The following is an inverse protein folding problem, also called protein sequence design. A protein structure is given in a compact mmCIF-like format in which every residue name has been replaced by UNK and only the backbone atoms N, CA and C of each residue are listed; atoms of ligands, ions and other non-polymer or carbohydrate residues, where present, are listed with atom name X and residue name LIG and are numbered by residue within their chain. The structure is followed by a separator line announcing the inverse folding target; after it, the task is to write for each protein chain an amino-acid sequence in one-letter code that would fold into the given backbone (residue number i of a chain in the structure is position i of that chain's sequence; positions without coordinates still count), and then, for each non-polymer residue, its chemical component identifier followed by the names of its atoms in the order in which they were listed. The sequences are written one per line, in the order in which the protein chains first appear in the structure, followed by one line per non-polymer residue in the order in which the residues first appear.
data_IF_758461852363
#
_entry.id   IF_758461852363
#
_cell.length_a   1.000
_cell.length_b   1.000
_cell.length_c   1.000
_cell.angle_alpha   90.00
_cell.angle_beta   90.00
_cell.angle_gamma   90.00
#
_symmetry.space_group_name_H-M   'P 1'
#
loop_
_entity.id
_entity.type
_entity.pdbx_description
1 polymer ?
2 non-polymer ?
3 non-polymer ?
4 water ?
#
# COMPACT_ATOMS: atom_id res chain seq x y z
N UNK A 15 31.74 -13.45 -3.73
CA UNK A 15 32.39 -14.59 -4.40
C UNK A 15 31.49 -15.15 -5.51
N UNK A 16 31.85 -14.87 -6.77
CA UNK A 16 30.89 -15.09 -7.87
C UNK A 16 30.53 -16.54 -8.13
N UNK A 17 31.40 -17.51 -7.83
CA UNK A 17 31.03 -18.91 -8.04
C UNK A 17 29.64 -19.22 -7.50
N UNK A 18 29.39 -18.83 -6.26
CA UNK A 18 28.11 -19.12 -5.62
C UNK A 18 26.93 -18.22 -5.96
N UNK A 19 27.07 -17.22 -6.84
CA UNK A 19 25.96 -16.34 -7.17
C UNK A 19 25.12 -16.94 -8.27
N UNK A 20 23.80 -16.79 -8.19
CA UNK A 20 22.94 -17.22 -9.29
C UNK A 20 21.64 -16.42 -9.26
N UNK A 21 21.14 -16.09 -10.44
CA UNK A 21 19.88 -15.36 -10.57
C UNK A 21 18.88 -16.31 -11.21
N UNK A 22 17.73 -16.50 -10.55
CA UNK A 22 16.64 -17.31 -11.08
C UNK A 22 15.50 -16.38 -11.50
N UNK A 23 14.99 -16.59 -12.71
CA UNK A 23 13.93 -15.76 -13.30
C UNK A 23 12.68 -16.63 -13.43
N UNK A 24 11.55 -16.18 -12.85
CA UNK A 24 10.39 -17.04 -12.71
C UNK A 24 9.08 -16.31 -12.98
N UNK A 25 8.05 -17.10 -13.29
CA UNK A 25 6.69 -16.65 -13.54
C UNK A 25 5.81 -16.67 -12.29
N UNK A 26 6.24 -17.38 -11.25
CA UNK A 26 5.61 -17.35 -9.95
C UNK A 26 6.58 -18.00 -8.98
N UNK A 27 6.33 -17.81 -7.69
CA UNK A 27 7.21 -18.32 -6.65
C UNK A 27 6.60 -19.57 -6.03
N UNK A 28 7.35 -20.67 -6.04
CA UNK A 28 6.84 -21.88 -5.39
C UNK A 28 6.88 -21.69 -3.87
N UNK A 29 6.43 -22.71 -3.15
CA UNK A 29 6.24 -22.55 -1.71
C UNK A 29 7.56 -22.32 -0.97
N UNK A 30 8.64 -22.92 -1.45
CA UNK A 30 9.94 -22.72 -0.81
C UNK A 30 10.47 -21.32 -1.09
N UNK A 31 10.36 -20.88 -2.36
CA UNK A 31 10.78 -19.52 -2.72
C UNK A 31 10.01 -18.48 -1.92
N UNK A 32 8.72 -18.73 -1.65
CA UNK A 32 7.95 -17.80 -0.83
C UNK A 32 8.47 -17.76 0.58
N UNK A 33 8.77 -18.93 1.16
CA UNK A 33 9.39 -18.97 2.49
C UNK A 33 10.70 -18.20 2.50
N UNK A 34 11.55 -18.43 1.49
CA UNK A 34 12.80 -17.70 1.35
C UNK A 34 12.56 -16.19 1.25
N UNK A 35 11.56 -15.78 0.48
CA UNK A 35 11.32 -14.35 0.31
C UNK A 35 10.81 -13.74 1.61
N UNK A 36 9.97 -14.47 2.34
CA UNK A 36 9.51 -13.95 3.62
C UNK A 36 10.65 -13.84 4.62
N UNK A 37 11.61 -14.76 4.60
CA UNK A 37 12.77 -14.61 5.46
C UNK A 37 13.56 -13.35 5.09
N UNK A 38 13.78 -13.13 3.78
CA UNK A 38 14.49 -11.94 3.32
C UNK A 38 13.72 -10.67 3.69
N UNK A 39 12.41 -10.69 3.46
CA UNK A 39 11.54 -9.59 3.87
C UNK A 39 11.75 -9.24 5.33
N UNK A 40 11.77 -10.27 6.20
CA UNK A 40 11.91 -10.03 7.63
C UNK A 40 13.23 -9.39 7.98
N UNK A 41 14.33 -9.80 7.33
CA UNK A 41 15.62 -9.23 7.70
C UNK A 41 15.76 -7.81 7.17
N UNK A 42 15.10 -7.47 6.06
CA UNK A 42 15.10 -6.09 5.60
C UNK A 42 14.26 -5.23 6.52
N UNK A 43 13.06 -5.72 6.89
CA UNK A 43 12.18 -4.99 7.80
C UNK A 43 12.89 -4.64 9.11
N UNK A 44 13.71 -5.55 9.64
CA UNK A 44 14.41 -5.25 10.88
C UNK A 44 15.48 -4.18 10.67
N UNK A 45 16.14 -4.21 9.51
CA UNK A 45 17.18 -3.23 9.24
C UNK A 45 16.59 -1.88 8.86
N UNK A 46 15.49 -1.88 8.10
CA UNK A 46 15.06 -0.69 7.39
C UNK A 46 13.85 0.00 8.01
N UNK A 47 13.11 -0.66 8.89
CA UNK A 47 11.87 -0.13 9.45
C UNK A 47 10.65 -0.47 8.62
N UNK A 48 10.78 -0.39 7.30
CA UNK A 48 9.69 -0.65 6.39
C UNK A 48 10.24 -1.44 5.22
N UNK A 49 9.32 -1.98 4.41
CA UNK A 49 9.71 -2.79 3.24
C UNK A 49 8.89 -2.35 2.03
N UNK A 50 9.41 -2.59 0.83
CA UNK A 50 8.59 -2.38 -0.37
C UNK A 50 7.36 -3.27 -0.37
N UNK A 51 6.39 -2.91 -1.21
CA UNK A 51 5.20 -3.73 -1.40
C UNK A 51 5.53 -4.92 -2.28
N UNK A 52 5.37 -6.14 -1.76
CA UNK A 52 5.69 -7.33 -2.53
C UNK A 52 4.48 -8.02 -3.14
N UNK A 53 3.28 -7.72 -2.66
CA UNK A 53 2.05 -8.36 -3.13
C UNK A 53 2.24 -9.88 -3.18
N UNK A 54 2.41 -10.46 -1.99
CA UNK A 54 2.68 -11.89 -1.90
C UNK A 54 1.59 -12.70 -2.61
N UNK A 55 0.34 -12.25 -2.49
CA UNK A 55 -0.75 -12.95 -3.15
C UNK A 55 -0.65 -12.91 -4.68
N UNK A 56 0.05 -11.93 -5.24
CA UNK A 56 0.29 -11.92 -6.69
C UNK A 56 1.48 -12.81 -7.06
N UNK A 57 2.52 -12.84 -6.24
CA UNK A 57 3.67 -13.70 -6.52
C UNK A 57 3.29 -15.17 -6.48
N UNK A 58 2.32 -15.54 -5.63
CA UNK A 58 1.96 -16.93 -5.45
C UNK A 58 1.23 -17.50 -6.66
N UNK A 59 0.56 -16.65 -7.44
CA UNK A 59 -0.16 -17.09 -8.63
C UNK A 59 0.76 -17.13 -9.84
N UNK A 60 0.49 -18.07 -10.73
CA UNK A 60 1.18 -18.11 -12.02
C UNK A 60 0.81 -16.89 -12.85
N UNK A 61 1.83 -16.18 -13.24
CA UNK A 61 1.70 -15.09 -14.16
C UNK A 61 2.38 -15.50 -15.47
N UNK A 62 2.14 -14.72 -16.50
CA UNK A 62 2.71 -14.96 -17.78
C UNK A 62 3.63 -13.80 -18.18
N UNK A 64 7.46 -13.95 -16.86
CA UNK A 64 8.58 -14.18 -15.96
C UNK A 64 9.02 -12.87 -15.41
N UNK A 65 8.34 -12.46 -14.36
CA UNK A 65 8.63 -11.18 -13.79
C UNK A 65 9.07 -11.15 -12.34
N UNK A 66 9.75 -12.18 -11.88
CA UNK A 66 10.28 -12.22 -10.53
C UNK A 66 11.69 -12.71 -10.69
N UNK A 67 12.62 -12.02 -10.08
CA UNK A 67 14.05 -12.26 -10.28
C UNK A 67 14.68 -12.47 -8.91
N UNK A 68 15.23 -13.66 -8.69
CA UNK A 68 15.69 -14.08 -7.37
C UNK A 68 17.21 -14.22 -7.42
N UNK A 69 17.90 -13.58 -6.48
CA UNK A 69 19.36 -13.61 -6.42
C UNK A 69 19.75 -14.48 -5.24
N UNK A 70 20.46 -15.57 -5.52
CA UNK A 70 20.90 -16.51 -4.50
C UNK A 70 22.42 -16.47 -4.41
N UNK A 71 22.92 -16.56 -3.19
CA UNK A 71 24.34 -16.79 -2.93
C UNK A 71 24.45 -18.14 -2.25
N UNK A 72 24.97 -19.12 -2.98
CA UNK A 72 25.07 -20.50 -2.50
C UNK A 72 23.70 -21.08 -2.14
N UNK A 73 22.67 -20.69 -2.88
CA UNK A 73 21.33 -21.19 -2.61
C UNK A 73 20.61 -20.50 -1.48
N UNK A 74 21.19 -19.45 -0.89
CA UNK A 74 20.51 -18.59 0.06
C UNK A 74 19.97 -17.36 -0.67
N UNK A 75 18.69 -17.04 -0.49
CA UNK A 75 18.13 -15.90 -1.19
C UNK A 75 18.64 -14.61 -0.57
N UNK A 76 19.36 -13.79 -1.34
CA UNK A 76 19.85 -12.53 -0.81
C UNK A 76 19.34 -11.33 -1.58
N UNK A 77 18.63 -11.52 -2.68
CA UNK A 77 18.11 -10.39 -3.42
C UNK A 77 16.85 -10.79 -4.15
N UNK A 78 15.97 -9.81 -4.34
CA UNK A 78 14.70 -10.11 -4.98
C UNK A 78 14.24 -8.87 -5.72
N UNK A 79 13.74 -9.06 -6.94
CA UNK A 79 13.09 -7.97 -7.66
C UNK A 79 11.89 -8.55 -8.40
N UNK A 80 10.76 -7.81 -8.38
CA UNK A 80 9.61 -8.24 -9.15
C UNK A 80 8.94 -7.03 -9.79
N UNK A 81 8.27 -7.27 -10.91
CA UNK A 81 7.62 -6.25 -11.73
C UNK A 81 6.11 -6.50 -11.71
N UNK A 82 5.32 -5.43 -11.53
CA UNK A 82 3.87 -5.57 -11.38
C UNK A 82 3.14 -4.66 -12.37
N UNK A 83 2.36 -5.26 -13.27
CA UNK A 83 1.68 -4.52 -14.34
C UNK A 83 0.27 -4.11 -13.90
N UNK A 84 0.23 -3.13 -13.00
CA UNK A 84 -1.03 -2.57 -12.53
C UNK A 84 -1.55 -1.50 -13.49
N UNK A 85 -0.70 -0.52 -13.77
CA UNK A 85 -1.07 0.64 -14.55
C UNK A 85 -1.05 0.30 -16.04
N UNK A 86 -1.78 1.09 -16.83
CA UNK A 86 -1.67 0.92 -18.27
C UNK A 86 -0.47 1.65 -18.86
N UNK A 87 0.09 2.63 -18.16
CA UNK A 87 1.28 3.30 -18.68
C UNK A 87 2.36 3.42 -17.62
N UNK A 88 2.49 2.41 -16.77
CA UNK A 88 3.67 2.29 -15.92
C UNK A 88 3.72 0.89 -15.34
N UNK A 89 4.82 0.59 -14.68
CA UNK A 89 5.00 -0.69 -14.04
C UNK A 89 5.60 -0.44 -12.66
N UNK A 90 5.14 -1.21 -11.67
CA UNK A 90 5.61 -1.06 -10.30
C UNK A 90 6.72 -2.07 -10.08
N UNK A 91 7.77 -1.65 -9.35
CA UNK A 91 8.97 -2.47 -9.14
C UNK A 91 9.28 -2.54 -7.65
N UNK A 92 9.45 -3.75 -7.15
CA UNK A 92 9.87 -3.99 -5.77
C UNK A 92 11.26 -4.57 -5.82
N UNK A 93 12.21 -3.98 -5.09
CA UNK A 93 13.57 -4.53 -5.01
C UNK A 93 14.01 -4.55 -3.57
N UNK A 94 14.55 -5.68 -3.12
CA UNK A 94 15.05 -5.87 -1.75
C UNK A 94 16.36 -6.62 -1.79
N UNK A 95 17.35 -6.18 -1.01
CA UNK A 95 18.64 -6.85 -0.94
C UNK A 95 19.01 -7.03 0.52
N UNK A 96 19.39 -8.26 0.88
CA UNK A 96 19.81 -8.57 2.24
C UNK A 96 20.82 -7.54 2.73
N UNK A 97 20.62 -6.94 3.91
CA UNK A 97 21.52 -5.88 4.37
C UNK A 97 23.00 -6.26 4.31
N UNK A 98 23.35 -7.54 4.47
CA UNK A 98 24.75 -7.95 4.41
C UNK A 98 25.38 -7.67 3.06
N UNK A 99 24.59 -7.69 1.98
CA UNK A 99 25.16 -7.68 0.64
C UNK A 99 24.84 -6.42 -0.14
N UNK A 100 24.53 -5.33 0.54
CA UNK A 100 24.20 -4.11 -0.18
C UNK A 100 25.47 -3.41 -0.69
N UNK A 101 25.27 -2.54 -1.69
CA UNK A 101 26.33 -1.79 -2.36
C UNK A 101 27.30 -2.67 -3.15
N UNK A 102 26.91 -3.88 -3.54
CA UNK A 102 27.78 -4.70 -4.37
C UNK A 102 27.22 -4.91 -5.77
N UNK A 103 26.22 -4.13 -6.15
CA UNK A 103 25.70 -4.23 -7.51
C UNK A 103 24.57 -5.20 -7.67
N UNK A 104 24.03 -5.75 -6.57
CA UNK A 104 22.99 -6.76 -6.69
C UNK A 104 21.71 -6.15 -7.24
N UNK A 105 21.28 -5.02 -6.68
CA UNK A 105 20.06 -4.38 -7.19
C UNK A 105 20.21 -4.00 -8.66
N UNK A 106 21.38 -3.50 -9.03
CA UNK A 106 21.61 -3.12 -10.41
C UNK A 106 21.59 -4.34 -11.34
N UNK A 107 22.15 -5.46 -10.88
CA UNK A 107 22.07 -6.68 -11.69
C UNK A 107 20.62 -7.09 -11.90
N UNK A 108 19.79 -6.97 -10.86
CA UNK A 108 18.41 -7.43 -10.96
C UNK A 108 17.59 -6.54 -11.88
N UNK A 109 17.81 -5.22 -11.80
CA UNK A 109 17.09 -4.29 -12.66
C UNK A 109 17.42 -4.57 -14.12
N UNK A 110 18.70 -4.78 -14.41
CA UNK A 110 19.13 -5.11 -15.77
C UNK A 110 18.48 -6.38 -16.30
N UNK A 111 18.23 -7.35 -15.44
CA UNK A 111 17.54 -8.56 -15.89
C UNK A 111 16.09 -8.26 -16.24
N UNK A 112 15.48 -7.31 -15.53
CA UNK A 112 14.06 -7.02 -15.70
C UNK A 112 13.78 -6.12 -16.88
N UNK A 113 14.74 -5.28 -17.26
CA UNK A 113 14.49 -4.29 -18.31
C UNK A 113 13.97 -4.90 -19.60
N UNK A 114 14.61 -5.92 -20.20
CA UNK A 114 14.11 -6.45 -21.48
C UNK A 114 12.63 -6.76 -21.46
N UNK A 115 12.17 -7.32 -20.33
CA UNK A 115 10.78 -7.71 -20.22
C UNK A 115 9.87 -6.47 -20.20
N UNK A 116 10.33 -5.42 -19.54
CA UNK A 116 9.56 -4.17 -19.52
C UNK A 116 9.55 -3.52 -20.90
N UNK A 117 10.70 -3.49 -21.58
CA UNK A 117 10.75 -2.94 -22.93
C UNK A 117 9.85 -3.72 -23.88
N UNK A 118 9.88 -5.05 -23.78
CA UNK A 118 9.07 -5.88 -24.67
C UNK A 118 7.58 -5.58 -24.52
N UNK A 119 7.12 -5.36 -23.28
CA UNK A 119 5.75 -4.95 -23.03
C UNK A 119 5.50 -3.51 -23.42
N UNK A 120 6.56 -2.83 -23.85
CA UNK A 120 6.57 -1.45 -24.29
C UNK A 120 6.23 -0.47 -23.17
N UNK A 121 6.26 -0.90 -21.92
CA UNK A 121 6.23 0.05 -20.80
C UNK A 121 7.57 0.77 -20.71
N UNK A 122 7.50 2.05 -20.33
CA UNK A 122 8.65 2.91 -20.26
C UNK A 122 8.77 3.67 -18.95
N UNK A 123 7.81 3.55 -18.06
CA UNK A 123 7.81 4.25 -16.78
C UNK A 123 7.83 3.22 -15.64
N UNK A 124 8.80 3.37 -14.73
CA UNK A 124 9.01 2.46 -13.61
C UNK A 124 8.73 3.16 -12.29
N UNK A 125 7.87 2.57 -11.46
CA UNK A 125 7.51 3.14 -10.17
C UNK A 125 7.99 2.18 -9.08
N UNK A 126 8.89 2.67 -8.22
CA UNK A 126 9.50 1.89 -7.15
C UNK A 126 8.87 2.25 -5.81
N UNK A 127 8.57 1.25 -4.98
CA UNK A 127 8.13 1.48 -3.62
C UNK A 127 9.33 1.40 -2.69
N UNK A 128 9.55 2.43 -1.89
CA UNK A 128 10.80 2.60 -1.16
C UNK A 128 10.47 2.83 0.31
N UNK A 129 11.13 2.11 1.22
CA UNK A 129 10.92 2.35 2.65
C UNK A 129 11.12 3.82 3.00
N UNK A 130 10.15 4.38 3.70
CA UNK A 130 10.15 5.76 4.10
C UNK A 130 11.45 6.23 4.69
N UNK A 131 11.90 7.37 4.18
CA UNK A 131 13.11 8.09 4.53
C UNK A 131 14.45 7.46 4.17
N UNK A 132 14.46 6.21 3.78
CA UNK A 132 15.70 5.45 3.65
C UNK A 132 16.59 5.98 2.53
N UNK A 133 16.03 6.30 1.36
CA UNK A 133 16.81 6.55 0.15
C UNK A 133 16.65 7.93 -0.48
N UNK A 134 15.88 8.84 0.13
CA UNK A 134 15.46 10.07 -0.56
C UNK A 134 16.62 10.83 -1.16
N UNK A 135 17.74 10.91 -0.43
CA UNK A 135 18.86 11.77 -0.87
C UNK A 135 19.38 11.34 -2.24
N UNK A 136 19.55 10.04 -2.45
CA UNK A 136 20.19 9.58 -3.68
C UNK A 136 19.21 9.15 -4.76
N UNK A 137 17.94 8.91 -4.42
CA UNK A 137 16.92 8.83 -5.46
C UNK A 137 16.80 10.16 -6.18
N UNK A 138 16.83 11.25 -5.41
CA UNK A 138 16.81 12.59 -5.98
C UNK A 138 17.97 12.80 -6.95
N UNK A 139 19.19 12.50 -6.50
CA UNK A 139 20.37 12.61 -7.34
C UNK A 139 20.20 11.91 -8.69
N UNK A 140 19.63 10.70 -8.67
CA UNK A 140 19.55 9.89 -9.89
C UNK A 140 18.42 10.32 -10.82
N UNK A 141 17.58 11.26 -10.42
CA UNK A 141 16.52 11.75 -11.27
C UNK A 141 15.16 11.14 -11.06
N UNK A 142 15.00 10.31 -10.02
CA UNK A 142 13.68 9.82 -9.65
C UNK A 142 12.81 10.99 -9.24
N UNK A 143 11.51 10.85 -9.46
CA UNK A 143 10.52 11.86 -9.06
C UNK A 143 9.67 11.28 -7.94
N UNK A 144 9.56 12.01 -6.83
CA UNK A 144 8.69 11.57 -5.75
C UNK A 144 7.24 11.76 -6.15
N UNK A 145 6.42 10.74 -5.89
CA UNK A 145 5.01 10.75 -6.27
C UNK A 145 4.11 10.93 -5.06
N UNK A 146 4.13 9.98 -4.13
CA UNK A 146 3.28 10.00 -2.95
C UNK A 146 3.77 8.90 -2.01
N UNK A 147 3.16 8.79 -0.84
CA UNK A 147 3.54 7.79 0.14
C UNK A 147 2.32 6.98 0.52
N UNK A 148 2.58 5.78 1.05
CA UNK A 148 1.50 4.90 1.50
C UNK A 148 1.85 4.39 2.88
N UNK A 149 0.94 4.57 3.84
CA UNK A 149 1.23 4.26 5.22
C UNK A 149 0.26 3.18 5.68
N UNK A 150 0.80 2.14 6.31
CA UNK A 150 -0.02 1.12 6.96
C UNK A 150 0.12 1.33 8.46
N UNK A 151 -1.00 1.56 9.15
CA UNK A 151 -0.96 1.90 10.56
C UNK A 151 -1.80 0.91 11.33
N UNK A 152 -1.58 0.85 12.62
CA UNK A 152 -2.37 -0.03 13.48
C UNK A 152 -2.67 0.66 14.80
N UNK A 153 -3.91 0.46 15.27
CA UNK A 153 -4.32 0.88 16.60
C UNK A 153 -4.72 -0.40 17.36
N UNK A 154 -3.90 -0.81 18.34
CA UNK A 154 -4.15 -2.02 19.12
C UNK A 154 -4.81 -1.76 20.47
N UNK A 155 -5.46 -0.64 20.61
CA UNK A 155 -6.07 -0.26 21.87
C UNK A 155 -7.46 -0.88 21.92
N UNK A 156 -7.80 -1.53 23.04
CA UNK A 156 -9.17 -2.03 23.15
C UNK A 156 -10.18 -0.97 23.56
N UNK A 157 -9.72 0.18 24.04
CA UNK A 157 -10.61 1.23 24.47
C UNK A 157 -11.14 2.04 23.29
N UNK A 158 -12.42 2.30 23.24
CA UNK A 158 -12.96 3.10 22.15
C UNK A 158 -12.58 4.55 22.26
N UNK A 159 -12.78 5.24 21.17
CA UNK A 159 -12.47 6.63 21.12
C UNK A 159 -13.60 7.42 21.70
N UNK A 160 -13.26 8.24 22.68
CA UNK A 160 -14.24 9.09 23.33
C UNK A 160 -14.27 10.43 22.59
N UNK A 161 -15.43 11.03 22.57
CA UNK A 161 -15.67 12.32 21.89
C UNK A 161 -15.54 12.37 20.37
N UNK A 162 -14.91 13.40 19.86
CA UNK A 162 -14.83 13.67 18.43
C UNK A 162 -16.23 13.68 17.80
N UNK A 163 -17.22 14.27 18.44
CA UNK A 163 -18.57 14.32 17.89
C UNK A 163 -18.77 15.50 16.98
N UNK A 164 -19.29 15.25 15.79
CA UNK A 164 -19.56 16.33 14.84
C UNK A 164 -20.96 16.16 14.31
N UNK A 165 -21.54 17.23 13.71
CA UNK A 165 -22.91 17.12 13.21
C UNK A 165 -22.99 16.31 11.91
N UNK A 166 -22.58 15.04 12.02
CA UNK A 166 -22.59 14.10 10.92
C UNK A 166 -23.53 12.95 11.24
N UNK A 167 -24.15 12.39 10.20
CA UNK A 167 -24.76 11.08 10.32
C UNK A 167 -23.95 10.09 9.50
N UNK A 168 -23.98 8.83 9.90
CA UNK A 168 -23.18 7.80 9.24
C UNK A 168 -24.11 6.71 8.74
N UNK A 169 -23.88 6.31 7.50
CA UNK A 169 -24.70 5.29 6.84
C UNK A 169 -23.79 4.24 6.24
N UNK A 170 -24.22 2.99 6.30
CA UNK A 170 -23.52 1.96 5.52
C UNK A 170 -23.98 2.07 4.07
N UNK A 171 -23.02 2.09 3.15
CA UNK A 171 -23.37 2.22 1.74
C UNK A 171 -24.05 0.95 1.23
N UNK A 172 -24.93 1.13 0.25
CA UNK A 172 -25.55 0.02 -0.46
C UNK A 172 -25.33 0.23 -1.95
N UNK A 173 -25.75 -0.77 -2.74
CA UNK A 173 -25.66 -0.68 -4.20
C UNK A 173 -26.42 0.53 -4.75
N UNK A 174 -27.27 1.18 -3.94
CA UNK A 174 -28.00 2.37 -4.34
C UNK A 174 -27.19 3.66 -4.17
N UNK A 175 -26.04 3.59 -3.49
CA UNK A 175 -25.24 4.77 -3.19
C UNK A 175 -24.13 4.96 -4.21
N UNK A 176 -24.20 4.29 -5.35
CA UNK A 176 -23.17 4.42 -6.39
C UNK A 176 -22.96 5.89 -6.80
N UNK A 177 -24.00 6.66 -7.14
CA UNK A 177 -23.78 8.08 -7.44
C UNK A 177 -23.01 8.82 -6.35
N UNK A 178 -23.36 8.58 -5.08
CA UNK A 178 -22.69 9.26 -3.98
C UNK A 178 -21.22 8.85 -3.92
N UNK A 179 -20.94 7.54 -4.01
CA UNK A 179 -19.57 7.06 -3.93
C UNK A 179 -18.72 7.58 -5.08
N UNK A 180 -19.28 7.52 -6.30
CA UNK A 180 -18.54 8.00 -7.46
C UNK A 180 -18.28 9.49 -7.38
N UNK A 181 -19.24 10.27 -6.85
CA UNK A 181 -19.03 11.70 -6.68
C UNK A 181 -17.90 12.01 -5.72
N UNK A 182 -17.81 11.26 -4.63
CA UNK A 182 -16.76 11.48 -3.65
C UNK A 182 -15.41 11.17 -4.24
N UNK A 183 -15.31 10.06 -4.92
CA UNK A 183 -14.06 9.68 -5.53
C UNK A 183 -13.67 10.63 -6.64
N UNK A 184 -14.63 11.17 -7.37
CA UNK A 184 -14.31 12.08 -8.45
C UNK A 184 -13.56 13.29 -7.90
N UNK A 185 -13.90 13.76 -6.71
CA UNK A 185 -13.24 14.92 -6.13
C UNK A 185 -11.95 14.52 -5.41
N UNK A 186 -12.06 13.59 -4.48
CA UNK A 186 -10.89 12.94 -3.89
C UNK A 186 -10.47 11.81 -4.81
N UNK A 187 -9.22 11.82 -5.27
CA UNK A 187 -8.62 10.81 -6.15
C UNK A 187 -9.08 10.93 -7.61
N UNK A 188 -9.07 12.12 -8.25
CA UNK A 188 -9.42 11.97 -9.67
C UNK A 188 -8.25 11.47 -10.51
N UNK A 193 -13.30 3.67 -14.23
CA UNK A 193 -14.59 2.98 -14.11
C UNK A 193 -14.97 2.79 -12.64
N UNK A 194 -15.39 3.87 -11.98
CA UNK A 194 -15.66 3.80 -10.56
C UNK A 194 -16.98 3.11 -10.24
N UNK A 195 -17.95 3.15 -11.15
CA UNK A 195 -19.20 2.41 -10.93
C UNK A 195 -18.91 0.94 -10.71
N UNK A 196 -18.16 0.33 -11.63
CA UNK A 196 -17.89 -1.11 -11.55
C UNK A 196 -17.06 -1.47 -10.32
N UNK A 197 -16.10 -0.61 -9.94
CA UNK A 197 -15.27 -0.91 -8.77
C UNK A 197 -16.08 -0.88 -7.48
N UNK A 198 -16.95 0.12 -7.31
CA UNK A 198 -17.77 0.17 -6.10
C UNK A 198 -18.77 -0.98 -6.08
N UNK A 199 -19.30 -1.38 -7.23
CA UNK A 199 -20.18 -2.55 -7.26
C UNK A 199 -19.45 -3.81 -6.83
N UNK A 200 -18.21 -3.98 -7.29
CA UNK A 200 -17.47 -5.18 -6.92
C UNK A 200 -17.15 -5.16 -5.42
N UNK A 201 -16.75 -4.00 -4.90
CA UNK A 201 -16.48 -3.87 -3.47
C UNK A 201 -17.75 -4.20 -2.68
N UNK A 202 -18.87 -3.59 -3.06
CA UNK A 202 -20.11 -3.75 -2.31
C UNK A 202 -20.67 -5.15 -2.42
N UNK A 203 -20.11 -5.99 -3.30
CA UNK A 203 -20.54 -7.37 -3.46
C UNK A 203 -19.60 -8.36 -2.76
N UNK A 204 -18.52 -7.90 -2.14
CA UNK A 204 -17.64 -8.77 -1.37
C UNK A 204 -18.06 -8.69 0.09
N UNK A 205 -18.46 -9.83 0.65
CA UNK A 205 -19.01 -9.81 1.99
C UNK A 205 -18.01 -9.34 3.05
N UNK A 206 -16.71 -9.38 2.77
CA UNK A 206 -15.77 -8.84 3.74
C UNK A 206 -15.73 -7.32 3.77
N UNK A 207 -16.31 -6.63 2.79
CA UNK A 207 -16.18 -5.19 2.72
C UNK A 207 -17.45 -4.47 3.12
N UNK A 208 -17.27 -3.30 3.74
CA UNK A 208 -18.33 -2.34 3.91
C UNK A 208 -17.77 -0.95 3.64
N UNK A 209 -18.66 -0.02 3.30
CA UNK A 209 -18.28 1.38 3.15
C UNK A 209 -19.19 2.22 4.04
N UNK A 210 -18.59 3.06 4.86
CA UNK A 210 -19.34 4.02 5.66
C UNK A 210 -19.33 5.38 4.94
N UNK A 211 -20.51 5.96 4.78
CA UNK A 211 -20.65 7.30 4.21
C UNK A 211 -20.93 8.28 5.34
N UNK A 212 -20.24 9.41 5.34
CA UNK A 212 -20.49 10.46 6.32
C UNK A 212 -21.34 11.56 5.68
N UNK A 213 -22.44 11.90 6.31
CA UNK A 213 -23.35 12.94 5.85
C UNK A 213 -23.40 14.18 6.76
N UNK A 214 -23.35 15.36 6.17
CA UNK A 214 -23.46 16.62 6.92
C UNK A 214 -24.84 17.08 6.47
N UNK A 215 -25.78 16.98 7.39
CA UNK A 215 -27.18 17.18 7.14
C UNK A 215 -27.56 16.07 6.15
N UNK A 216 -27.68 16.38 4.88
CA UNK A 216 -28.07 15.39 3.90
C UNK A 216 -27.18 15.41 2.66
N UNK A 217 -26.00 16.00 2.80
CA UNK A 217 -25.03 16.03 1.74
C UNK A 217 -23.95 15.05 2.15
N UNK A 218 -23.59 14.11 1.29
CA UNK A 218 -22.41 13.26 1.59
C UNK A 218 -21.13 14.08 1.54
N UNK A 219 -20.30 13.96 2.57
CA UNK A 219 -19.05 14.70 2.59
C UNK A 219 -17.83 13.80 2.74
N UNK A 220 -18.02 12.50 2.92
CA UNK A 220 -16.86 11.64 3.04
C UNK A 220 -17.25 10.19 3.15
N UNK A 221 -16.21 9.35 3.21
CA UNK A 221 -16.40 7.91 3.30
C UNK A 221 -15.11 7.24 3.76
N UNK A 222 -15.26 6.01 4.27
CA UNK A 222 -14.12 5.13 4.55
C UNK A 222 -14.54 3.72 4.22
N UNK A 223 -13.63 2.95 3.66
CA UNK A 223 -13.89 1.54 3.42
C UNK A 223 -13.42 0.74 4.62
N UNK A 224 -14.12 -0.35 4.92
CA UNK A 224 -13.72 -1.27 5.99
C UNK A 224 -13.62 -2.66 5.40
N UNK A 225 -12.47 -3.30 5.60
CA UNK A 225 -12.31 -4.71 5.28
C UNK A 225 -12.25 -5.49 6.58
N UNK A 226 -13.24 -6.35 6.78
CA UNK A 226 -13.36 -7.12 8.01
C UNK A 226 -12.59 -8.43 7.93
N UNK A 227 -11.80 -8.72 8.97
CA UNK A 227 -11.25 -10.04 9.21
C UNK A 227 -11.64 -10.49 10.61
N UNK A 228 -11.16 -11.67 11.01
CA UNK A 228 -11.62 -12.27 12.26
C UNK A 228 -11.17 -11.44 13.46
N UNK A 229 -9.89 -11.07 13.50
CA UNK A 229 -9.30 -10.42 14.67
C UNK A 229 -9.04 -8.94 14.48
N UNK A 230 -9.25 -8.41 13.27
CA UNK A 230 -8.98 -7.02 12.96
C UNK A 230 -9.90 -6.58 11.84
N UNK A 231 -9.94 -5.27 11.59
CA UNK A 231 -10.53 -4.73 10.37
C UNK A 231 -9.63 -3.60 9.90
N UNK A 232 -9.68 -3.31 8.60
CA UNK A 232 -8.76 -2.37 7.98
C UNK A 232 -9.55 -1.26 7.30
N UNK A 233 -9.20 -0.03 7.64
CA UNK A 233 -9.80 1.16 7.08
C UNK A 233 -8.96 1.55 5.87
N UNK A 234 -9.62 1.96 4.80
CA UNK A 234 -8.89 2.41 3.61
C UNK A 234 -9.77 3.34 2.79
N UNK A 235 -9.15 3.97 1.78
CA UNK A 235 -9.85 4.82 0.81
C UNK A 235 -10.63 5.93 1.51
N UNK A 236 -10.02 6.50 2.55
CA UNK A 236 -10.69 7.51 3.36
C UNK A 236 -10.72 8.82 2.56
N UNK A 237 -11.89 9.41 2.44
CA UNK A 237 -12.07 10.65 1.69
C UNK A 237 -12.90 11.61 2.51
N UNK A 238 -12.48 12.89 2.56
CA UNK A 238 -13.30 14.00 3.02
C UNK A 238 -13.16 15.07 1.95
N UNK A 239 -14.28 15.61 1.47
CA UNK A 239 -14.22 16.61 0.41
C UNK A 239 -13.27 17.74 0.80
N UNK A 240 -12.43 18.22 -0.12
CA UNK A 240 -11.55 19.35 0.22
C UNK A 240 -12.26 20.53 0.88
N UNK A 241 -13.44 20.92 0.39
CA UNK A 241 -14.12 22.08 0.97
C UNK A 241 -14.70 21.83 2.36
N UNK A 242 -14.75 20.57 2.79
CA UNK A 242 -15.25 20.23 4.13
C UNK A 242 -14.14 19.77 5.06
N UNK A 243 -12.89 19.88 4.65
CA UNK A 243 -11.80 19.48 5.51
C UNK A 243 -11.54 20.55 6.56
N UNK A 244 -10.80 20.16 7.61
CA UNK A 244 -10.47 21.11 8.66
C UNK A 244 -11.60 21.46 9.59
N UNK A 245 -12.65 20.66 9.63
CA UNK A 245 -13.79 20.91 10.51
C UNK A 245 -13.97 19.80 11.53
N UNK A 246 -13.01 18.86 11.61
CA UNK A 246 -13.13 17.71 12.48
C UNK A 246 -13.84 16.51 11.86
N UNK A 247 -14.23 16.59 10.58
CA UNK A 247 -15.07 15.53 10.02
C UNK A 247 -14.27 14.25 9.80
N UNK A 248 -13.06 14.34 9.27
CA UNK A 248 -12.25 13.14 9.13
C UNK A 248 -12.03 12.43 10.46
N UNK A 249 -11.68 13.18 11.51
CA UNK A 249 -11.50 12.56 12.83
C UNK A 249 -12.79 11.91 13.31
N UNK A 250 -13.93 12.59 13.14
CA UNK A 250 -15.21 12.03 13.59
C UNK A 250 -15.55 10.75 12.84
N UNK A 251 -15.27 10.71 11.55
CA UNK A 251 -15.55 9.51 10.76
C UNK A 251 -14.61 8.36 11.16
N UNK A 252 -13.32 8.65 11.33
CA UNK A 252 -12.39 7.59 11.72
C UNK A 252 -12.72 7.09 13.12
N UNK A 253 -13.08 8.00 14.03
CA UNK A 253 -13.47 7.55 15.37
C UNK A 253 -14.74 6.70 15.32
N UNK A 254 -15.70 7.12 14.50
CA UNK A 254 -16.88 6.30 14.31
C UNK A 254 -16.50 4.90 13.85
N UNK A 255 -15.59 4.80 12.88
CA UNK A 255 -15.19 3.49 12.35
C UNK A 255 -14.44 2.66 13.38
N UNK A 256 -13.48 3.26 14.09
CA UNK A 256 -12.77 2.56 15.16
C UNK A 256 -13.77 1.94 16.12
N UNK A 257 -14.72 2.76 16.58
CA UNK A 257 -15.66 2.27 17.60
C UNK A 257 -16.55 1.18 17.04
N UNK A 258 -16.96 1.28 15.77
CA UNK A 258 -17.74 0.22 15.16
C UNK A 258 -16.97 -1.09 15.14
N UNK A 259 -15.67 -1.01 14.80
CA UNK A 259 -14.85 -2.21 14.72
C UNK A 259 -14.68 -2.84 16.10
N UNK A 260 -14.38 -2.01 17.12
CA UNK A 260 -14.22 -2.53 18.48
C UNK A 260 -15.51 -3.10 19.04
N UNK A 261 -16.67 -2.56 18.64
CA UNK A 261 -17.93 -3.07 19.17
C UNK A 261 -18.27 -4.45 18.62
N UNK A 262 -17.66 -4.85 17.50
CA UNK A 262 -17.78 -6.22 17.01
C UNK A 262 -16.79 -7.18 17.68
N UNK A 263 -15.99 -6.72 18.64
CA UNK A 263 -15.06 -7.60 19.34
C UNK A 263 -13.68 -7.76 18.73
N UNK A 264 -13.30 -6.92 17.78
CA UNK A 264 -11.95 -6.98 17.21
C UNK A 264 -10.96 -6.33 18.18
N UNK A 265 -9.71 -6.77 18.11
CA UNK A 265 -8.67 -6.27 19.01
C UNK A 265 -7.68 -5.36 18.31
N UNK A 266 -7.90 -5.03 17.04
CA UNK A 266 -6.96 -4.21 16.29
C UNK A 266 -7.73 -3.51 15.19
N UNK A 267 -7.39 -2.24 14.96
CA UNK A 267 -7.85 -1.47 13.81
C UNK A 267 -6.62 -1.13 12.97
N UNK A 268 -6.60 -1.58 11.73
CA UNK A 268 -5.53 -1.24 10.79
C UNK A 268 -6.03 -0.15 9.84
N UNK A 269 -5.08 0.48 9.16
CA UNK A 269 -5.44 1.63 8.35
C UNK A 269 -4.42 1.74 7.23
N UNK A 270 -4.90 1.92 6.00
CA UNK A 270 -4.04 2.14 4.84
C UNK A 270 -4.37 3.51 4.27
N UNK A 271 -3.41 4.42 4.27
CA UNK A 271 -3.67 5.77 3.78
C UNK A 271 -2.56 6.19 2.83
N UNK A 272 -2.94 6.85 1.74
CA UNK A 272 -2.00 7.43 0.78
C UNK A 272 -1.98 8.93 1.00
N UNK A 273 -0.79 9.52 1.09
CA UNK A 273 -0.65 10.96 1.26
C UNK A 273 0.56 11.45 0.48
N UNK A 274 0.55 12.73 0.13
CA UNK A 274 1.70 13.42 -0.42
C UNK A 274 2.50 14.15 0.66
N UNK A 275 2.02 14.13 1.89
CA UNK A 275 2.59 14.96 2.95
C UNK A 275 2.49 14.20 4.25
N UNK A 276 3.59 14.17 5.00
CA UNK A 276 3.60 13.43 6.26
C UNK A 276 2.69 14.06 7.30
N UNK A 277 2.48 15.38 7.23
CA UNK A 277 1.68 16.07 8.26
C UNK A 277 0.24 15.58 8.30
N UNK A 278 -0.30 15.13 7.16
CA UNK A 278 -1.64 14.55 7.16
C UNK A 278 -1.75 13.33 8.07
N UNK A 279 -0.63 12.81 8.56
CA UNK A 279 -0.67 11.62 9.41
C UNK A 279 -1.00 11.93 10.86
N UNK A 280 -0.84 13.20 11.28
CA UNK A 280 -1.04 13.59 12.68
C UNK A 280 -2.44 13.26 13.19
N UNK A 281 -3.44 13.40 12.33
CA UNK A 281 -4.80 13.00 12.69
C UNK A 281 -4.83 11.58 13.24
N UNK A 282 -4.16 10.67 12.54
CA UNK A 282 -4.23 9.26 12.91
C UNK A 282 -3.43 8.98 14.17
N UNK A 283 -2.25 9.61 14.30
CA UNK A 283 -1.49 9.55 15.56
C UNK A 283 -2.33 10.01 16.74
N UNK A 284 -3.04 11.13 16.57
CA UNK A 284 -3.94 11.62 17.62
C UNK A 284 -4.99 10.57 18.00
N UNK A 285 -5.48 9.79 17.04
CA UNK A 285 -6.47 8.77 17.33
C UNK A 285 -5.87 7.43 17.76
N UNK A 286 -4.57 7.37 18.01
CA UNK A 286 -3.94 6.20 18.61
C UNK A 286 -3.29 5.21 17.65
N UNK A 287 -3.23 5.55 16.37
CA UNK A 287 -2.56 4.73 15.38
C UNK A 287 -1.05 4.89 15.47
N UNK A 288 -0.33 3.80 15.22
CA UNK A 288 1.11 3.83 15.05
C UNK A 288 1.43 3.26 13.68
N UNK A 289 2.51 3.75 13.07
CA UNK A 289 2.91 3.27 11.75
C UNK A 289 3.53 1.89 11.88
N UNK A 290 3.04 0.94 11.07
CA UNK A 290 3.68 -0.37 10.96
C UNK A 290 4.50 -0.51 9.69
N UNK A 291 4.15 0.19 8.62
CA UNK A 291 4.93 0.16 7.38
C UNK A 291 4.70 1.46 6.64
N UNK A 292 5.77 2.01 6.04
CA UNK A 292 5.65 3.27 5.32
C UNK A 292 6.51 3.18 4.07
N UNK A 293 5.89 3.36 2.90
CA UNK A 293 6.59 3.37 1.61
C UNK A 293 6.42 4.70 0.90
N UNK A 294 7.48 5.12 0.22
CA UNK A 294 7.46 6.27 -0.67
C UNK A 294 7.55 5.75 -2.09
N UNK A 295 6.76 6.32 -2.99
CA UNK A 295 6.72 5.88 -4.38
C UNK A 295 7.45 6.90 -5.23
N UNK A 296 8.43 6.43 -5.99
CA UNK A 296 9.29 7.26 -6.82
C UNK A 296 9.27 6.69 -8.22
N UNK A 297 9.15 7.56 -9.23
CA UNK A 297 9.10 7.11 -10.61
C UNK A 297 10.32 7.55 -11.39
N UNK A 298 10.57 6.84 -12.47
CA UNK A 298 11.66 7.11 -13.39
C UNK A 298 11.37 6.50 -14.78
N UNK A 299 11.88 7.17 -15.79
CA UNK A 299 11.72 6.70 -17.12
C UNK A 299 12.82 5.74 -17.44
N UNK A 300 12.48 4.78 -18.25
CA UNK A 300 13.41 3.73 -18.57
C UNK A 300 14.78 4.10 -18.98
N UNK A 301 14.93 5.08 -19.84
CA UNK A 301 16.26 5.41 -20.30
C UNK A 301 17.00 6.28 -19.30
N UNK A 302 17.42 5.61 -18.22
CA UNK A 302 18.16 6.14 -17.13
C UNK A 302 18.60 4.92 -16.36
#
# INVERSE_FOLDING_TARGET
MGSSHHHHHHSSGLVPRGSMITQVNQLDELQLKDLKTLRAECKKNDGSIPNLYIHILKQHRSLPTSFLYYQNGALIGFLSIYFFYDDAVEVAVLVSPQYRRQGIAKQLIKEALPLIKSQNYFNLIFSCPSRLNDNWLTSKGFTYLHSEYFMERDDLNPILDYIRPLSFRMATLEDIPILCGLDEVCFPDKNQDSVHRFQQILNEREYEIVIAMLNNHPIGKSHIRWQTKRATLSDIAILPKEQGKGFGSALIAHCINMILSEGKSRVDLDVETHNKKALNLYIQLGFHIQNACDYWSINVNQLAK
#
